data_IF_461723462348
#
_entry.id   IF_461723462348
#
_cell.length_a   1.000
_cell.length_b   1.000
_cell.length_c   1.000
_cell.angle_alpha   90.00
_cell.angle_beta   90.00
_cell.angle_gamma   90.00
#
_symmetry.space_group_name_H-M   'P 1'
#
loop_
_entity.id
_entity.type
_entity.pdbx_description
1 polymer ?
#
# COMPACT_ATOMS: atom_id res chain seq x y z
N UNK A 1 -16.18 8.54 19.35
CA UNK A 1 -16.28 9.18 18.16
C UNK A 1 -17.58 9.66 17.89
N UNK A 2 -17.89 10.32 17.31
CA UNK A 2 -19.97 10.73 16.78
C UNK A 2 -19.54 10.89 15.34
N UNK A 3 -19.86 9.86 14.53
CA UNK A 3 -19.88 10.27 12.76
C UNK A 3 -20.44 11.06 12.61
N UNK A 4 -20.04 12.13 11.10
CA UNK A 4 -20.67 13.13 10.48
C UNK A 4 -21.28 11.98 9.45
N UNK A 5 -21.16 10.94 9.00
CA UNK A 5 -22.36 10.15 8.25
C UNK A 5 -21.86 8.81 8.57
N UNK A 6 -23.20 7.86 8.62
CA UNK A 6 -23.29 6.42 8.32
C UNK A 6 -23.84 5.59 7.78
N UNK A 7 -23.08 4.78 6.86
CA UNK A 7 -23.86 4.00 5.99
C UNK A 7 -23.55 2.67 5.77
N UNK A 8 -24.61 1.98 5.60
CA UNK A 8 -25.35 0.41 6.03
C UNK A 8 -24.50 -0.07 4.50
N UNK A 9 -23.86 -0.65 4.30
CA UNK A 9 -22.80 -1.43 2.95
C UNK A 9 -23.97 -2.76 2.60
N UNK A 10 -24.31 -3.28 3.67
CA UNK A 10 -25.41 -4.85 3.73
C UNK A 10 -25.89 -4.82 4.85
N UNK A 11 -26.91 -5.97 5.07
CA UNK A 11 -27.57 -6.07 6.66
C UNK A 11 -25.95 -6.31 7.62
N UNK A 12 -26.26 -5.27 8.53
CA UNK A 12 -25.12 -5.30 9.93
C UNK A 12 -24.05 -4.75 9.46
N UNK A 13 -23.45 -4.62 8.62
CA UNK A 13 -22.18 -4.00 7.73
C UNK A 13 -21.95 -2.47 7.54
N UNK A 14 -21.44 -1.46 8.46
CA UNK A 14 -21.59 -0.42 8.27
C UNK A 14 -20.08 0.67 8.16
N UNK A 15 -19.98 1.45 7.29
CA UNK A 15 -19.22 2.27 7.10
C UNK A 15 -19.53 4.00 7.75
N UNK A 16 -18.39 4.17 8.62
CA UNK A 16 -18.57 5.39 9.36
C UNK A 16 -17.22 6.44 8.64
N UNK A 17 -17.82 7.75 8.57
CA UNK A 17 -16.90 8.78 8.33
C UNK A 17 -17.18 9.64 9.07
N UNK A 18 -16.13 10.38 9.41
CA UNK A 18 -15.16 11.39 10.44
C UNK A 18 -14.81 12.41 10.20
N UNK A 19 -15.78 13.55 10.28
CA UNK A 19 -15.00 14.64 9.93
C UNK A 19 -14.03 15.14 11.00
N UNK A 20 -12.58 15.38 10.13
CA UNK A 20 -11.49 16.03 10.78
C UNK A 20 -11.30 17.36 10.91
N UNK A 21 -10.65 17.80 11.91
CA UNK A 21 -10.11 19.52 11.51
C UNK A 21 -9.74 20.22 10.40
N UNK A 22 -9.07 19.41 10.15
CA UNK A 22 -8.14 19.92 8.87
C UNK A 22 -7.70 18.72 7.87
N UNK A 23 -7.44 18.68 7.12
CA UNK A 23 -7.12 17.65 5.90
C UNK A 23 -5.57 17.11 6.27
N UNK A 24 -5.74 16.19 6.32
CA UNK A 24 -4.41 15.68 6.87
C UNK A 24 -3.66 15.11 5.81
N UNK A 25 -1.83 15.14 6.05
CA UNK A 25 -0.88 14.91 4.86
C UNK A 25 -1.59 13.11 4.44
N UNK A 26 -1.25 12.35 3.23
CA UNK A 26 -1.41 11.22 3.27
C UNK A 26 -1.00 10.33 4.24
N UNK A 27 0.25 10.17 4.96
CA UNK A 27 1.16 9.33 5.48
C UNK A 27 0.17 9.36 6.89
N UNK A 28 -0.19 10.57 7.72
CA UNK A 28 -1.02 11.02 8.77
C UNK A 28 -2.18 10.55 8.17
N UNK A 29 -2.63 10.27 7.38
CA UNK A 29 -4.01 10.02 7.19
C UNK A 29 -4.15 8.65 7.08
N UNK A 30 -3.22 7.55 6.43
CA UNK A 30 -3.11 6.52 6.87
C UNK A 30 -2.99 5.58 7.77
N UNK A 31 -2.44 6.33 8.83
CA UNK A 31 -1.53 6.32 9.91
C UNK A 31 -3.37 6.52 11.35
N UNK A 32 -3.65 7.23 10.92
CA UNK A 32 -4.74 7.89 11.43
C UNK A 32 -5.96 6.82 11.09
N UNK A 33 -6.35 6.50 10.08
CA UNK A 33 -7.25 5.25 9.12
C UNK A 33 -6.79 4.00 10.18
N UNK A 34 -5.58 3.92 10.13
CA UNK A 34 -5.02 2.14 10.71
C UNK A 34 -5.03 2.50 12.00
N UNK A 35 -5.43 3.42 12.79
CA UNK A 35 -5.01 3.69 14.30
C UNK A 35 -6.38 3.55 14.77
N UNK A 36 -7.45 4.11 14.02
CA UNK A 36 -9.09 4.05 14.15
C UNK A 36 -9.53 2.42 14.00
N UNK A 37 -9.06 2.38 13.20
CA UNK A 37 -9.58 0.75 12.69
C UNK A 37 -8.85 -0.22 13.65
N UNK A 38 -7.84 -0.15 14.35
CA UNK A 38 -7.51 -0.83 14.88
C UNK A 38 -8.04 -0.62 16.21
N UNK A 39 -8.73 0.67 16.92
CA UNK A 39 -9.09 0.81 17.92
C UNK A 39 -10.90 0.37 17.82
N UNK A 40 -11.52 -0.04 16.68
CA UNK A 40 -12.72 -0.25 16.42
C UNK A 40 -12.99 -1.81 16.17
N UNK A 41 -11.77 -2.41 15.64
CA UNK A 41 -11.60 -3.55 15.06
C UNK A 41 -12.33 -3.67 13.51
N UNK A 42 -11.95 -2.95 13.12
CA UNK A 42 -11.99 -2.80 12.09
C UNK A 42 -11.59 -3.24 10.36
N UNK A 43 -12.04 -3.24 9.26
CA UNK A 43 -10.95 -4.10 8.93
C UNK A 43 -9.40 -3.16 8.26
N UNK A 44 -8.82 -3.93 8.48
CA UNK A 44 -7.29 -3.28 8.34
C UNK A 44 -7.07 -2.76 6.88
N UNK A 45 -7.46 -3.73 6.07
CA UNK A 45 -7.36 -3.48 4.67
C UNK A 45 -8.31 -2.78 3.71
N UNK A 46 -8.88 -1.99 4.67
CA UNK A 46 -9.91 -1.24 4.35
C UNK A 46 -9.26 0.88 4.71
N UNK A 47 -8.31 0.30 5.85
CA UNK A 47 -7.72 1.91 6.54
C UNK A 47 -7.20 2.50 5.78
N UNK A 48 -7.23 3.53 4.71
CA UNK A 48 -6.07 3.90 4.21
C UNK A 48 -6.64 5.66 3.90
N UNK A 49 -5.82 6.52 3.41
CA UNK A 49 -6.19 7.86 3.13
C UNK A 49 -7.36 7.86 2.04
N UNK A 50 -7.37 7.20 0.87
CA UNK A 50 -8.01 7.64 -0.08
C UNK A 50 -8.57 6.16 -0.12
N UNK A 51 -9.36 5.32 0.50
CA UNK A 51 -10.24 4.46 0.46
C UNK A 51 -11.69 5.29 0.20
N UNK A 52 -12.32 4.73 -0.88
CA UNK A 52 -13.37 4.72 -1.20
C UNK A 52 -14.40 4.17 -0.61
N UNK A 53 -15.83 4.88 -0.06
CA UNK A 53 -16.96 4.11 0.89
C UNK A 53 -18.16 4.04 -0.68
N UNK A 54 -19.18 3.70 0.02
CA UNK A 54 -20.17 2.53 -1.00
C UNK A 54 -21.36 4.41 -0.54
N UNK A 55 -21.64 4.68 -2.10
CA UNK A 55 -22.83 5.71 -1.95
C UNK A 55 -24.14 5.13 -1.80
N UNK A 56 -24.47 5.45 -0.86
CA UNK A 56 -26.22 5.39 -0.60
C UNK A 56 -27.21 5.27 -2.04
N UNK A 57 -28.24 4.49 -1.99
CA UNK A 57 -29.38 4.56 -3.12
C UNK A 57 -28.63 3.67 -4.03
N UNK A 58 -27.58 2.76 -4.10
CA UNK A 58 -27.26 2.08 -5.15
C UNK A 58 -27.38 0.58 -4.73
N UNK A 59 -27.03 -0.21 -5.00
CA UNK A 59 -27.30 -1.50 -4.45
C UNK A 59 -25.44 -2.14 -5.00
N UNK A 60 -25.45 -3.17 -3.58
CA UNK A 60 -23.95 -4.08 -3.30
C UNK A 60 -24.32 -4.62 -4.16
N UNK A 61 -23.04 -5.13 -5.65
CA UNK A 61 -23.30 -5.81 -6.25
C UNK A 61 -22.33 -7.02 -5.69
N UNK A 62 -22.32 -7.37 -4.65
CA UNK A 62 -20.53 -8.43 -4.38
C UNK A 62 -21.65 -9.48 -4.37
N UNK A 63 -20.82 -10.59 -5.39
CA UNK A 63 -21.98 -12.02 -5.80
C UNK A 63 -22.55 -12.54 -4.24
N UNK A 64 -21.83 -12.40 -2.90
CA UNK A 64 -21.93 -12.88 -1.62
C UNK A 64 -23.21 -12.36 -0.65
N UNK A 65 -23.70 -11.43 -1.49
CA UNK A 65 -24.54 -10.49 -0.95
C UNK A 65 -26.21 -10.58 -1.46
N UNK A 66 -26.10 -11.87 -2.74
CA UNK A 66 -26.77 -11.66 -3.44
C UNK A 66 -28.03 -12.22 -2.60
N UNK A 67 -29.76 -12.16 -2.67
CA UNK A 67 -30.53 -12.40 -1.77
C UNK A 67 -31.31 -13.53 -2.71
N UNK A 68 -31.95 -14.72 -1.82
CA UNK A 68 -33.00 -15.77 -2.69
C UNK A 68 -33.46 -15.45 -3.98
N UNK A 69 -34.03 -13.97 -4.03
CA UNK A 69 -34.60 -13.74 -4.70
C UNK A 69 -33.60 -13.14 -6.07
N UNK A 70 -32.67 -13.41 -5.94
CA UNK A 70 -31.43 -12.86 -6.87
C UNK A 70 -31.31 -11.60 -6.99
N UNK A 71 -31.61 -10.37 -5.78
CA UNK A 71 -31.36 -9.39 -6.18
C UNK A 71 -29.88 -8.88 -5.23
N UNK A 72 -30.20 -7.72 -5.04
CA UNK A 72 -28.67 -7.17 -4.21
C UNK A 72 -29.24 -6.08 -2.97
N UNK A 73 -28.79 -6.26 -1.83
CA UNK A 73 -29.04 -5.19 -1.02
C UNK A 73 -28.90 -3.97 -1.38
N UNK A 74 -29.95 -2.78 -1.06
CA UNK A 74 -29.18 -1.72 -1.24
C UNK A 74 -28.49 -1.33 -0.55
N UNK A 75 -27.52 -0.31 -0.76
CA UNK A 75 -26.98 0.69 0.50
C UNK A 75 -27.30 2.05 0.93
N UNK A 76 -27.41 1.68 2.19
CA UNK A 76 -28.63 2.98 3.22
C UNK A 76 -27.74 3.93 4.20
N UNK A 77 -28.34 4.93 3.97
CA UNK A 77 -27.93 6.10 4.69
C UNK A 77 -28.78 6.03 6.12
N UNK A 78 -27.38 5.80 7.16
CA UNK A 78 -28.23 5.92 8.37
C UNK A 78 -28.38 7.10 9.30
N UNK A 79 -27.30 7.99 9.26
CA UNK A 79 -27.11 9.00 9.94
C UNK A 79 -26.06 9.79 8.61
N UNK A 80 -26.86 11.54 8.78
CA UNK A 80 -25.79 12.54 8.04
C UNK A 80 -26.08 13.81 8.33
N UNK A 81 -25.17 14.24 10.02
CA UNK A 81 -24.93 15.31 10.21
C UNK A 81 -24.13 15.88 9.77
N UNK A 82 -22.87 15.60 9.28
CA UNK A 82 -21.89 16.74 8.29
C UNK A 82 -21.02 17.35 9.50
N UNK A 83 -21.55 17.22 10.88
CA UNK A 83 -20.69 17.78 12.09
C UNK A 83 -19.38 17.03 12.38
N UNK A 84 -18.74 17.59 12.59
CA UNK A 84 -17.59 17.19 13.08
C UNK A 84 -18.07 16.49 14.81
N UNK A 85 -16.80 15.57 15.25
CA UNK A 85 -16.87 14.90 16.46
C UNK A 85 -16.57 15.59 17.17
N UNK A 86 -17.18 15.67 18.56
CA UNK A 86 -16.33 16.69 19.30
C UNK A 86 -14.48 16.66 19.62
N UNK A 87 -14.47 15.30 19.61
CA UNK A 87 -13.02 15.19 20.24
C UNK A 87 -11.95 15.02 19.20
N UNK A 88 -12.32 15.71 17.81
CA UNK A 88 -11.81 15.82 16.68
C UNK A 88 -9.96 16.68 16.60
N UNK A 89 -10.09 17.83 17.77
CA UNK A 89 -9.21 18.77 17.52
C UNK A 89 -7.95 17.59 18.52
N UNK A 90 -8.23 17.20 19.70
CA UNK A 90 -7.20 16.46 20.51
C UNK A 90 -7.22 14.89 19.89
N UNK A 91 -7.73 14.36 18.90
CA UNK A 91 -7.55 13.26 18.01
C UNK A 91 -6.43 13.81 17.03
N UNK A 92 -6.48 14.94 16.58
CA UNK A 92 -5.73 15.40 16.16
C UNK A 92 -4.72 15.22 16.03
N UNK A 93 -4.26 16.03 17.70
CA UNK A 93 -3.54 15.89 18.68
C UNK A 93 -2.59 15.17 19.04
N UNK A 94 -3.18 14.04 19.39
CA UNK A 94 -3.07 12.73 19.72
C UNK A 94 -2.37 11.80 18.47
N UNK A 95 -2.77 11.58 17.17
CA UNK A 95 -2.45 10.87 16.34
C UNK A 95 -1.08 11.60 15.62
N UNK A 96 -1.03 12.91 15.69
CA UNK A 96 0.49 13.83 15.11
C UNK A 96 1.54 13.32 16.04
N UNK A 97 1.45 13.74 17.19
CA UNK A 97 2.19 12.86 18.24
C UNK A 97 2.71 11.65 18.11
N UNK A 98 1.60 10.51 17.67
CA UNK A 98 2.04 9.23 17.86
C UNK A 98 2.98 8.93 16.28
N UNK A 99 2.11 9.69 15.36
CA UNK A 99 2.72 9.74 14.14
C UNK A 99 4.31 9.71 14.22
N UNK A 100 4.22 11.14 14.88
CA UNK A 100 5.95 11.68 15.00
C UNK A 100 6.87 11.06 15.37
N UNK A 101 6.29 10.37 16.79
CA UNK A 101 7.11 9.43 17.83
C UNK A 101 7.51 8.16 16.85
N UNK A 102 6.87 7.86 16.47
CA UNK A 102 7.09 6.62 15.49
C UNK A 102 8.01 7.11 14.33
N UNK A 103 8.09 7.84 13.81
CA UNK A 103 8.96 8.47 12.57
C UNK A 103 11.05 8.56 13.42
N UNK A 104 10.53 9.16 14.92
CA UNK A 104 11.46 8.91 15.20
C UNK A 104 11.79 7.79 15.54
N UNK A 105 11.09 6.82 16.20
CA UNK A 105 11.90 5.84 16.52
C UNK A 105 12.33 4.72 14.99
N UNK A 106 11.57 5.13 14.20
CA UNK A 106 12.45 4.62 12.68
C UNK A 106 13.35 5.04 12.40
N UNK A 107 13.46 6.62 12.21
CA UNK A 107 14.43 7.33 12.06
C UNK A 107 15.93 6.75 12.92
N UNK A 108 15.66 6.65 13.90
CA UNK A 108 16.58 6.57 15.12
C UNK A 108 17.36 4.86 15.08
N UNK A 109 16.24 3.84 14.59
CA UNK A 109 16.88 2.40 14.31
C UNK A 109 17.51 2.82 12.80
N UNK A 110 17.25 3.47 11.66
CA UNK A 110 17.66 3.79 10.61
C UNK A 110 19.51 4.46 11.07
N UNK A 111 19.51 5.43 12.24
CA UNK A 111 20.81 5.79 12.63
C UNK A 111 21.71 4.87 12.87
N UNK A 112 21.00 4.43 14.16
CA UNK A 112 21.95 3.04 15.06
C UNK A 112 22.10 1.59 14.22
N UNK A 113 21.26 1.31 13.07
CA UNK A 113 21.76 0.81 11.75
C UNK A 113 22.88 0.98 11.16
N UNK A 114 23.20 2.42 10.82
CA UNK A 114 24.03 3.12 10.18
C UNK A 114 25.71 2.96 10.96
N UNK A 115 24.98 3.47 12.38
CA UNK A 115 26.44 3.73 12.96
C UNK A 115 26.86 2.30 13.49
N UNK A 116 26.28 1.31 13.92
CA UNK A 116 26.21 -0.05 13.84
C UNK A 116 27.83 -0.82 13.02
N UNK A 117 29.09 -0.58 14.05
CA UNK A 117 30.31 -1.32 13.42
C UNK A 117 30.08 -1.93 12.52
N UNK A 118 30.08 -1.94 11.17
CA UNK A 118 30.05 -2.40 10.25
C UNK A 118 29.97 -4.31 10.58
N UNK A 119 29.23 -5.00 11.33
CA UNK A 119 29.35 -6.28 11.37
C UNK A 119 29.81 -7.08 10.03
N UNK A 120 31.46 -7.23 10.25
CA UNK A 120 32.19 -7.79 9.10
C UNK A 120 31.41 -8.64 8.21
N UNK A 121 31.67 -8.01 6.25
CA UNK A 121 30.26 -8.32 6.07
C UNK A 121 29.88 -9.64 6.07
N UNK A 122 28.38 -10.18 6.41
CA UNK A 122 27.44 -11.56 6.32
C UNK A 122 27.73 -12.11 4.91
N UNK A 123 28.81 -11.89 4.57
CA UNK A 123 29.26 -12.97 3.35
C UNK A 123 28.70 -14.34 3.35
N UNK A 124 28.91 -15.25 4.30
CA UNK A 124 28.84 -16.49 4.88
C UNK A 124 27.35 -16.42 4.43
N UNK A 125 26.21 -15.64 3.96
CA UNK A 125 24.79 -16.02 4.25
C UNK A 125 24.12 -15.60 2.78
N UNK A 126 25.13 -14.73 2.07
CA UNK A 126 24.88 -13.77 0.88
C UNK A 126 25.41 -14.76 -0.76
N UNK A 127 24.63 -15.69 -0.78
CA UNK A 127 24.96 -16.29 -2.24
C UNK A 127 23.99 -15.96 -3.13
N UNK A 128 24.34 -15.82 -4.70
CA UNK A 128 23.23 -15.82 -5.62
C UNK A 128 22.56 -16.51 -5.81
N UNK A 129 22.74 -17.95 -5.88
CA UNK A 129 22.01 -19.32 -5.58
C UNK A 129 20.62 -18.81 -4.99
N UNK A 130 20.87 -18.39 -3.63
CA UNK A 130 19.93 -18.50 -2.38
C UNK A 130 18.65 -17.49 -2.97
N UNK A 131 19.25 -16.39 -3.96
CA UNK A 131 18.30 -15.40 -4.32
C UNK A 131 17.31 -15.78 -5.11
N UNK A 132 18.32 -16.84 -6.34
CA UNK A 132 17.38 -17.47 -7.86
C UNK A 132 16.59 -18.66 -7.36
N UNK A 133 16.72 -19.68 -6.04
CA UNK A 133 16.46 -20.49 -5.52
C UNK A 133 15.19 -20.35 -4.65
N UNK A 134 14.77 -19.04 -4.55
CA UNK A 134 13.63 -18.53 -3.89
C UNK A 134 12.71 -18.05 -4.18
N UNK A 135 11.59 -18.92 -3.61
CA UNK A 135 9.87 -19.39 -4.10
C UNK A 135 9.68 -17.73 -4.36
N UNK A 136 10.05 -16.53 -3.94
CA UNK A 136 9.80 -15.11 -3.73
C UNK A 136 9.74 -14.56 -5.00
N UNK A 137 11.20 -15.31 -5.72
CA UNK A 137 11.62 -15.05 -6.99
C UNK A 137 11.36 -15.84 -8.34
N UNK A 138 10.56 -17.16 -8.39
CA UNK A 138 10.28 -17.93 -9.43
C UNK A 138 10.39 -17.94 -10.39
N UNK A 139 8.91 -16.68 -10.84
CA UNK A 139 8.34 -15.92 -12.27
C UNK A 139 9.58 -15.06 -12.68
N UNK A 140 10.55 -14.02 -11.82
CA UNK A 140 11.22 -13.21 -12.09
C UNK A 140 12.57 -13.42 -12.05
N UNK A 141 13.09 -14.11 -12.48
CA UNK A 141 14.81 -14.60 -12.47
C UNK A 141 15.49 -13.31 -12.22
N UNK A 142 15.30 -12.32 -13.67
CA UNK A 142 15.77 -10.79 -13.43
C UNK A 142 15.58 -10.31 -12.07
N UNK A 143 14.61 -10.23 -11.01
CA UNK A 143 14.85 -9.35 -10.27
C UNK A 143 15.26 -10.12 -8.55
N UNK A 144 15.41 -11.52 -9.19
CA UNK A 144 16.41 -12.26 -8.12
C UNK A 144 17.53 -11.53 -8.17
N UNK A 145 18.50 -10.92 -9.05
CA UNK A 145 19.29 -10.38 -9.51
C UNK A 145 19.73 -9.47 -8.87
N UNK A 146 18.70 -8.73 -9.28
CA UNK A 146 18.70 -6.86 -8.20
C UNK A 146 18.54 -7.28 -7.46
N UNK A 147 17.71 -8.00 -6.81
CA UNK A 147 17.99 -8.07 -4.98
C UNK A 147 19.08 -8.48 -4.41
N UNK A 148 19.62 -9.39 -5.39
CA UNK A 148 21.20 -9.60 -4.88
C UNK A 148 22.23 -8.70 -5.11
N UNK A 149 22.24 -7.60 -6.08
CA UNK A 149 22.88 -6.95 -6.72
C UNK A 149 22.32 -5.89 -4.82
N UNK A 150 21.51 -5.32 -4.82
CA UNK A 150 21.38 -4.46 -3.92
C UNK A 150 21.71 -4.77 -2.02
N UNK A 151 21.05 -6.16 -2.09
CA UNK A 151 21.52 -7.01 -0.84
C UNK A 151 23.27 -6.96 -0.50
N UNK A 152 23.90 -7.44 -1.63
CA UNK A 152 25.43 -7.44 -1.67
C UNK A 152 25.95 -5.99 -1.66
N UNK A 153 25.82 -5.13 -2.57
CA UNK A 153 26.30 -3.89 -2.26
C UNK A 153 25.68 -2.97 -1.06
N UNK A 154 24.64 -3.22 -0.06
CA UNK A 154 24.43 -2.50 0.85
C UNK A 154 25.35 -3.71 2.10
N UNK A 155 25.85 -5.12 2.03
CA UNK A 155 26.51 -5.67 2.69
C UNK A 155 28.20 -5.31 2.47
N UNK A 156 28.23 -4.25 1.35
CA UNK A 156 29.56 -4.08 1.26
C UNK A 156 31.12 -4.68 -0.10
N UNK A 157 29.87 -5.57 -0.35
CA UNK A 157 30.48 -6.42 -1.64
C UNK A 157 30.80 -4.96 -3.19
N UNK A 158 31.99 -5.29 -3.74
CA UNK A 158 32.59 -4.48 -4.37
C UNK A 158 32.02 -4.79 -5.96
N UNK A 159 31.52 -4.11 -6.36
CA UNK A 159 31.03 -3.44 -8.04
C UNK A 159 31.62 -4.96 -8.74
N UNK A 160 33.24 -4.99 -8.63
CA UNK A 160 33.48 -6.07 -8.95
C UNK A 160 33.85 -7.72 -9.25
N UNK A 161 33.18 -7.31 -7.83
CA UNK A 161 32.62 -9.30 -6.75
C UNK A 161 31.30 -9.22 -6.96
N UNK A 162 30.82 -8.31 -6.80
CA UNK A 162 29.40 -8.56 -7.84
C UNK A 162 28.85 -8.85 -8.96
N UNK A 163 29.54 -8.47 -9.89
CA UNK A 163 29.51 -8.68 -11.17
C UNK A 163 30.56 -10.08 -11.38
N UNK A 164 31.75 -10.49 -10.78
CA UNK A 164 31.92 -11.47 -11.17
C UNK A 164 31.33 -12.82 -10.90
N UNK A 165 30.28 -12.59 -9.36
CA UNK A 165 29.45 -13.60 -9.24
C UNK A 165 27.91 -13.28 -9.85
N UNK A 166 27.67 -12.93 -10.56
CA UNK A 166 26.48 -12.55 -11.85
C UNK A 166 27.05 -13.39 -13.49
N UNK A 167 28.38 -13.40 -13.38
CA UNK A 167 29.02 -13.94 -14.74
C UNK A 167 29.31 -15.17 -14.22
N UNK A 168 29.83 -15.67 -13.01
CA UNK A 168 30.23 -17.25 -12.92
C UNK A 168 29.11 -18.35 -12.79
N UNK A 169 27.45 -17.56 -13.02
CA UNK A 169 26.66 -18.69 -13.00
C UNK A 169 25.93 -18.38 -14.49
N UNK A 170 26.38 -17.29 -15.06
CA UNK A 170 25.93 -17.59 -16.40
C UNK A 170 26.65 -18.08 -17.44
N UNK A 171 26.38 -19.50 -17.26
CA UNK A 171 26.59 -20.59 -18.23
C UNK A 171 26.13 -21.60 -17.96
N UNK A 172 24.80 -22.63 -18.14
CA UNK A 172 24.36 -22.68 -20.07
C UNK A 172 23.39 -21.61 -19.77
N UNK A 173 22.68 -21.68 -21.05
CA UNK A 173 21.50 -20.93 -21.15
C UNK A 173 20.97 -19.95 -21.33
N UNK A 174 21.58 -18.58 -22.04
CA UNK A 174 21.08 -17.55 -22.81
C UNK A 174 21.40 -17.69 -23.98
N UNK A 175 20.24 -18.17 -24.75
CA UNK A 175 20.67 -17.87 -26.42
C UNK A 175 21.05 -17.04 -26.55
N UNK A 176 22.26 -16.56 -27.12
CA UNK A 176 22.58 -15.47 -27.84
C UNK A 176 21.58 -14.64 -28.65
N UNK A 177 21.14 -13.82 -28.42
CA UNK A 177 20.19 -12.64 -28.88
C UNK A 177 20.69 -12.18 -30.42
N UNK A 178 20.11 -12.42 -31.73
CA UNK A 178 20.40 -12.95 -32.98
C UNK A 178 20.97 -11.15 -33.67
N UNK A 179 21.87 -11.66 -33.87
CA UNK A 179 22.84 -10.25 -34.26
C UNK A 179 22.14 -10.15 -35.68
N UNK A 180 20.94 -9.50 -35.64
CA UNK A 180 20.53 -8.78 -36.96
C UNK A 180 19.34 -7.78 -36.23
N UNK A 181 19.38 -6.69 -37.03
CA UNK A 181 18.88 -5.58 -36.66
C UNK A 181 17.51 -5.75 -38.12
N UNK A 182 16.76 -5.48 -38.13
CA UNK A 182 15.65 -5.32 -39.15
C UNK A 182 16.01 -3.89 -39.31
N UNK A 183 16.17 -3.79 -40.69
CA UNK A 183 16.03 -2.57 -41.41
C UNK A 183 15.10 -2.40 -41.69
N UNK A 184 13.97 -1.83 -41.22
CA UNK A 184 12.73 -0.83 -41.78
C UNK A 184 12.25 -0.37 -40.62
N UNK A 185 11.74 1.00 -40.62
CA UNK A 185 11.26 1.79 -39.84
C UNK A 185 9.57 1.53 -39.75
N UNK A 186 8.93 1.18 -38.61
CA UNK A 186 7.82 1.80 -38.46
C UNK A 186 7.61 2.32 -36.74
N UNK A 187 7.17 3.35 -35.93
CA UNK A 187 7.42 3.82 -35.22
C UNK A 187 6.24 3.28 -34.02
N UNK A 188 6.62 2.77 -32.75
CA UNK A 188 5.52 2.54 -31.89
C UNK A 188 4.66 3.34 -31.12
N UNK A 189 3.61 3.64 -32.20
CA UNK A 189 2.57 4.28 -31.68
C UNK A 189 2.18 3.79 -30.10
N UNK A 190 2.44 4.76 -29.13
CA UNK A 190 1.64 4.21 -27.78
C UNK A 190 0.11 4.77 -28.09
N UNK A 191 -0.88 3.80 -27.62
CA UNK A 191 -2.46 4.20 -28.26
C UNK A 191 -2.10 5.14 -26.81
N UNK A 192 -2.76 6.55 -26.69
CA UNK A 192 -3.16 7.11 -25.17
C UNK A 192 -4.60 8.05 -26.45
N UNK A 193 -5.54 7.33 -25.76
CA UNK A 193 -6.90 8.04 -25.86
C UNK A 193 -8.05 7.20 -25.46
N UNK A 194 -8.57 7.76 -23.83
CA UNK A 194 -8.76 9.52 -23.19
C UNK A 194 -9.08 8.91 -21.79
N UNK A 195 -10.26 9.75 -21.71
CA UNK A 195 -10.12 11.67 -21.55
C UNK A 195 -9.54 11.67 -20.17
N UNK A 196 -9.33 13.02 -20.48
CA UNK A 196 -9.19 14.08 -19.10
C UNK A 196 -10.33 14.11 -18.40
N UNK A 197 -10.54 14.11 -17.18
CA UNK A 197 -11.32 15.08 -16.05
C UNK A 197 -10.58 15.45 -14.67
N UNK A 198 -10.51 16.34 -15.26
CA UNK A 198 -9.74 17.52 -13.69
C UNK A 198 -10.24 17.22 -12.38
N UNK A 199 -10.76 16.74 -12.19
CA UNK A 199 -12.38 17.15 -11.16
C UNK A 199 -10.91 16.75 -9.68
N UNK A 200 -10.88 18.11 -9.23
CA UNK A 200 -10.36 18.39 -8.12
C UNK A 200 -11.28 18.34 -6.64
N UNK A 201 -11.06 17.45 -6.20
CA UNK A 201 -11.71 16.82 -4.94
C UNK A 201 -10.95 17.32 -3.90
N UNK A 202 -10.33 18.76 -3.64
CA UNK A 202 -9.58 19.02 -2.33
C UNK A 202 -10.79 18.64 -1.25
N UNK A 203 -9.82 18.43 0.20
CA UNK A 203 -10.87 18.03 0.95
C UNK A 203 -11.76 16.85 1.26
N UNK A 204 -11.01 16.05 1.69
CA UNK A 204 -11.92 14.71 2.30
C UNK A 204 -11.65 14.15 3.09
N UNK A 205 -12.80 13.91 4.49
CA UNK A 205 -12.35 13.07 5.45
C UNK A 205 -12.17 11.81 6.22
N UNK A 206 -11.63 11.27 6.72
CA UNK A 206 -10.87 9.69 6.93
C UNK A 206 -12.31 8.96 7.20
N UNK A 207 -11.43 7.59 7.06
CA UNK A 207 -12.40 6.31 6.37
C UNK A 207 -12.68 5.72 7.69
N UNK A 208 -13.93 4.72 8.13
CA UNK A 208 -14.18 4.00 9.41
C UNK A 208 -15.00 3.13 8.84
N UNK A 209 -14.86 1.52 9.26
CA UNK A 209 -15.43 0.57 8.53
C UNK A 209 -15.56 0.31 10.49
N UNK A 210 -17.10 0.17 10.88
CA UNK A 210 -17.27 -0.19 11.76
C UNK A 210 -17.95 -2.14 11.62
N UNK A 211 -17.61 -3.27 12.21
CA UNK A 211 -18.16 -4.18 11.81
C UNK A 211 -19.59 -3.85 13.47
N UNK A 212 -20.50 -3.49 13.69
CA UNK A 212 -21.87 -3.71 14.48
C UNK A 212 -21.42 -5.56 15.09
N UNK A 213 -21.32 -5.96 16.01
CA UNK A 213 -21.58 -6.97 16.88
C UNK A 213 -22.56 -6.23 16.94
N UNK A 214 -23.70 -6.90 16.65
CA UNK A 214 -25.37 -6.97 17.76
C UNK A 214 -24.73 -7.79 19.01
#
# INVERSE_FOLDING_TARGET
FNPCAVVETSAGNFQAWLKHPTTFPKLLGTFAAQTLAKRYDADPSAADWRRFGRLPGFTNCKPKYRKSDGLFPFVRLHSHSGQQYPMAEAFEQEITTLYEAREQEHEAMRLESSLSPRRGPRLSNLSLERFRSSTRYQDRPAAADIAFCVAAFANGMTEDRIGCALKTITSPAIPALPSELPTSGEPWRRRRDGPSDEHRCRDSPLWFFLPARQ
#
